data_IF_413623159424
#
_entry.id   IF_413623159424
#
_cell.length_a   1.000
_cell.length_b   1.000
_cell.length_c   1.000
_cell.angle_alpha   90.00
_cell.angle_beta   90.00
_cell.angle_gamma   90.00
#
_symmetry.space_group_name_H-M   'P 1'
#
loop_
_entity.id
_entity.type
_entity.pdbx_description
1 polymer ?
#
# COMPACT_ATOMS: atom_id res chain seq x y z
N UNK A 1 16.19 -12.46 37.66
CA UNK A 1 15.72 -11.45 36.26
C UNK A 1 14.64 -11.31 36.50
N UNK A 2 14.36 -10.49 35.83
CA UNK A 2 12.59 -10.00 35.83
C UNK A 2 12.20 -9.92 34.05
N UNK A 3 11.64 -10.95 33.79
CA UNK A 3 10.90 -11.04 32.79
C UNK A 3 10.63 -10.33 31.81
N UNK A 4 10.50 -10.40 30.68
CA UNK A 4 10.03 -9.37 29.64
C UNK A 4 8.54 -8.86 29.48
N UNK A 5 7.85 -7.76 29.33
CA UNK A 5 6.51 -7.73 29.70
C UNK A 5 6.07 -8.63 28.20
N UNK A 6 4.95 -9.44 28.43
CA UNK A 6 4.44 -10.18 27.24
C UNK A 6 4.17 -9.54 25.97
N UNK A 7 4.45 -9.50 24.65
CA UNK A 7 4.23 -8.76 24.03
C UNK A 7 2.89 -8.54 23.24
N UNK A 8 2.00 -6.82 23.29
CA UNK A 8 0.23 -6.95 23.06
C UNK A 8 0.24 -7.88 21.70
N UNK A 9 -0.37 -8.06 21.27
CA UNK A 9 -0.67 -8.14 19.61
C UNK A 9 -1.19 -6.60 19.86
N UNK A 10 -0.72 -6.10 18.54
CA UNK A 10 -1.19 -5.04 18.34
C UNK A 10 -2.19 -4.94 17.19
N UNK A 11 -3.56 -4.15 17.89
CA UNK A 11 -4.84 -4.04 16.90
C UNK A 11 -4.69 -3.46 16.06
N UNK A 12 -4.72 -4.14 14.44
CA UNK A 12 -4.58 -3.78 13.38
C UNK A 12 -5.60 -3.17 13.00
N UNK A 13 -6.29 -1.91 12.79
CA UNK A 13 -7.23 -1.22 12.56
C UNK A 13 -7.49 -1.42 11.14
N UNK A 14 -8.13 -2.15 10.63
CA UNK A 14 -8.61 -2.46 9.47
C UNK A 14 -8.90 -1.03 8.45
N UNK A 15 -8.49 -0.24 7.89
CA UNK A 15 -9.27 0.99 7.30
C UNK A 15 -10.38 0.36 5.93
N UNK A 16 -11.44 0.30 6.28
CA UNK A 16 -12.06 0.63 4.68
C UNK A 16 -11.82 1.64 3.93
N UNK A 17 -11.17 1.56 3.00
CA UNK A 17 -10.69 2.46 2.03
C UNK A 17 -12.00 2.27 1.00
N UNK A 18 -13.06 2.26 0.69
CA UNK A 18 -14.23 2.19 -0.23
C UNK A 18 -15.61 2.62 1.20
N UNK A 19 -15.58 2.54 2.42
CA UNK A 19 -16.87 3.36 3.42
C UNK A 19 -15.64 4.58 4.02
N UNK A 20 -15.33 5.08 3.30
CA UNK A 20 -14.38 6.85 3.82
C UNK A 20 -15.17 7.56 2.90
N UNK A 21 -15.93 8.42 3.83
CA UNK A 21 -16.82 9.31 3.30
C UNK A 21 -16.31 10.69 2.90
N UNK A 22 -14.84 10.27 3.41
CA UNK A 22 -13.57 11.71 2.93
C UNK A 22 -12.19 10.61 2.42
N UNK A 23 -11.43 11.27 1.30
CA UNK A 23 -10.23 10.84 0.54
C UNK A 23 -9.75 10.88 1.79
N UNK A 24 -8.73 9.30 1.49
CA UNK A 24 -7.42 9.71 2.34
C UNK A 24 -6.84 10.75 1.96
N UNK A 25 -6.62 11.70 3.55
CA UNK A 25 -5.62 12.54 3.00
C UNK A 25 -4.37 12.34 3.19
N UNK A 26 -4.20 12.54 1.61
CA UNK A 26 -2.38 12.51 1.03
C UNK A 26 -1.73 13.59 1.10
N UNK A 27 -0.65 13.72 1.65
CA UNK A 27 0.17 15.06 1.60
C UNK A 27 0.03 15.52 -0.39
N UNK A 28 0.17 16.85 -0.02
CA UNK A 28 -0.63 18.02 -0.82
C UNK A 28 0.28 17.51 -2.19
N UNK A 29 2.03 17.53 -2.37
CA UNK A 29 2.71 17.04 -3.06
C UNK A 29 2.16 15.52 -4.24
N UNK A 30 1.30 14.89 -3.56
CA UNK A 30 0.71 13.82 -4.34
C UNK A 30 -0.34 13.84 -5.56
N UNK A 31 -0.53 15.39 -5.45
CA UNK A 31 -2.05 15.96 -6.02
C UNK A 31 -0.80 16.93 -7.07
N UNK A 32 0.17 16.62 -7.71
CA UNK A 32 1.13 17.55 -8.25
C UNK A 32 1.35 16.72 -9.77
N UNK A 33 0.65 16.54 -10.65
CA UNK A 33 0.40 15.78 -11.98
C UNK A 33 2.15 15.22 -12.48
N UNK A 34 2.83 16.13 -12.08
CA UNK A 34 4.35 16.03 -12.09
C UNK A 34 5.42 15.16 -11.35
N UNK A 35 4.71 14.97 -9.90
CA UNK A 35 5.50 14.61 -8.65
C UNK A 35 6.18 13.24 -8.90
N UNK A 36 5.74 12.18 -9.51
CA UNK A 36 6.59 11.21 -10.20
C UNK A 36 7.33 11.42 -11.34
N UNK A 37 7.44 12.02 -11.61
CA UNK A 37 8.52 12.85 -12.99
C UNK A 37 9.62 13.37 -12.02
N UNK A 38 9.24 14.11 -11.30
CA UNK A 38 10.56 14.94 -10.95
C UNK A 38 11.06 14.09 -9.52
N UNK A 39 10.23 13.50 -9.27
CA UNK A 39 10.62 12.17 -7.67
C UNK A 39 10.17 10.91 -8.15
N UNK A 40 10.97 10.14 -8.94
CA UNK A 40 10.57 8.90 -9.26
C UNK A 40 10.94 7.72 -8.49
N UNK A 41 10.49 6.46 -8.42
CA UNK A 41 10.42 6.18 -7.42
C UNK A 41 11.90 5.46 -7.30
N UNK A 42 12.37 4.77 -6.45
CA UNK A 42 14.09 4.34 -6.15
C UNK A 42 13.42 2.39 -6.02
N UNK A 43 13.04 1.79 -6.57
CA UNK A 43 13.26 0.53 -7.43
C UNK A 43 13.74 0.31 -8.19
N UNK A 44 13.78 -1.30 -8.18
CA UNK A 44 14.31 -1.69 -9.72
C UNK A 44 13.09 -1.61 -10.66
N UNK A 45 13.03 -1.48 -12.15
CA UNK A 45 12.27 -1.32 -12.98
C UNK A 45 11.40 -2.06 -13.11
N UNK A 46 11.48 -2.98 -13.04
CA UNK A 46 9.98 -3.72 -12.92
C UNK A 46 9.22 -3.30 -12.04
N UNK A 47 9.84 -2.81 -10.46
CA UNK A 47 8.93 -2.60 -9.81
C UNK A 47 8.08 -1.22 -10.02
N UNK A 48 9.34 -0.05 -10.66
CA UNK A 48 8.56 1.30 -11.28
C UNK A 48 8.03 0.88 -12.25
N UNK A 49 7.88 0.26 -13.32
CA UNK A 49 6.89 0.18 -14.00
C UNK A 49 5.69 -0.33 -13.41
N UNK A 50 5.59 -1.27 -12.33
CA UNK A 50 4.49 -1.56 -11.71
C UNK A 50 3.45 -0.55 -11.07
N UNK A 51 4.46 0.49 -10.07
CA UNK A 51 4.03 1.43 -9.36
C UNK A 51 3.74 2.49 -10.07
N UNK A 52 4.20 2.80 -11.80
CA UNK A 52 3.57 3.85 -12.40
C UNK A 52 2.17 3.23 -13.65
N UNK A 53 2.49 2.54 -13.64
CA UNK A 53 1.82 2.21 -14.97
C UNK A 53 0.57 0.94 -14.14
N UNK A 54 0.34 0.02 -12.87
CA UNK A 54 0.08 -0.22 -12.72
C UNK A 54 -2.16 0.29 -12.42
N UNK A 55 -3.09 -0.35 -13.38
CA UNK A 55 -4.15 0.27 -13.41
C UNK A 55 -5.01 -0.57 -11.83
N UNK A 56 -5.91 0.43 -11.61
CA UNK A 56 -6.93 -0.41 -10.30
C UNK A 56 -7.51 -1.79 -10.46
N UNK A 57 -7.53 -2.30 -11.76
CA UNK A 57 -8.35 -3.82 -12.28
C UNK A 57 -7.10 -4.59 -12.35
N UNK A 58 -5.73 -4.10 -12.62
CA UNK A 58 -4.77 -5.14 -12.47
C UNK A 58 -3.97 -5.09 -11.18
N UNK A 59 -4.32 -3.89 -10.61
CA UNK A 59 -3.89 -4.36 -8.85
C UNK A 59 -4.79 -5.51 -8.22
N UNK A 60 -5.84 -4.62 -8.42
CA UNK A 60 -7.01 -5.85 -7.81
C UNK A 60 -6.70 -7.28 -8.22
N UNK A 61 -6.91 -7.90 -9.29
CA UNK A 61 -5.99 -8.94 -9.93
C UNK A 61 -4.54 -9.42 -9.03
N UNK A 62 -3.85 -8.66 -8.92
CA UNK A 62 -2.68 -9.18 -8.58
C UNK A 62 -2.92 -9.35 -6.96
N UNK A 63 -3.87 -8.05 -6.40
CA UNK A 63 -4.21 -8.56 -4.44
C UNK A 63 -4.83 -10.15 -4.62
N UNK A 64 -5.56 -10.36 -5.50
CA UNK A 64 -6.71 -11.40 -5.35
C UNK A 64 -5.00 -12.66 -5.45
N UNK A 65 -4.87 -12.95 -6.60
CA UNK A 65 -3.22 -13.52 -6.56
C UNK A 65 -2.61 -13.81 -5.32
N UNK A 66 -2.13 -12.66 -4.71
CA UNK A 66 -1.35 -12.80 -3.56
C UNK A 66 -2.00 -13.77 -2.41
N UNK A 67 -3.48 -13.03 -2.17
CA UNK A 67 -4.02 -13.55 -0.88
C UNK A 67 -4.18 -15.13 -1.50
N UNK A 68 -4.35 -15.74 -2.64
CA UNK A 68 -4.75 -16.92 -2.68
C UNK A 68 -3.18 -17.69 -2.46
N UNK A 69 -2.26 -17.31 -2.35
CA UNK A 69 -1.16 -18.02 -2.31
C UNK A 69 -0.92 -18.08 -0.97
N UNK A 70 -0.97 -17.03 -0.26
CA UNK A 70 -1.37 -16.97 1.67
C UNK A 70 -1.91 -18.17 2.07
N UNK A 71 -3.18 -18.52 1.65
CA UNK A 71 -4.49 -19.41 2.15
C UNK A 71 -4.17 -21.06 1.56
N UNK A 72 -2.51 -21.32 1.58
CA UNK A 72 -2.47 -22.77 1.53
C UNK A 72 -2.53 -23.42 2.70
#
# INVERSE_FOLDING_TARGET
>A
VRQPPPKRQREEPVIDVDALERPYPLPRCFGSRDFMEKHPPMVAEVGRAVILDIGPAARQQELARDAAAVIR
#
